data_IF_611909406703
#
_entry.id   IF_611909406703
#
_cell.length_a   1.000
_cell.length_b   1.000
_cell.length_c   1.000
_cell.angle_alpha   90.00
_cell.angle_beta   90.00
_cell.angle_gamma   90.00
#
_symmetry.space_group_name_H-M   'P 1'
#
loop_
_entity.id
_entity.type
_entity.pdbx_description
1 polymer ?
#
# COMPACT_ATOMS: atom_id res chain seq x y z
N UNK A 1 -7.26 8.36 12.73
CA UNK A 1 -7.21 7.08 12.32
C UNK A 1 -5.95 6.48 12.15
N UNK A 2 -5.02 5.64 12.98
CA UNK A 2 -4.09 4.98 12.31
C UNK A 2 -4.25 3.68 11.39
N UNK A 3 -3.73 3.01 10.14
CA UNK A 3 -4.30 2.66 9.27
C UNK A 3 -2.93 1.61 9.24
N UNK A 4 -2.41 0.47 9.26
CA UNK A 4 -1.18 -0.02 9.05
C UNK A 4 -1.72 -1.32 7.40
N UNK A 5 -0.78 -1.48 6.75
CA UNK A 5 -1.32 -2.64 5.69
C UNK A 5 -0.21 -3.49 5.12
N UNK A 6 0.83 -3.00 5.88
CA UNK A 6 2.39 -3.52 5.43
C UNK A 6 2.54 -5.01 5.94
N UNK A 7 3.00 -5.87 4.34
CA UNK A 7 3.07 -7.18 4.43
C UNK A 7 2.31 -8.08 5.24
N UNK A 8 0.87 -7.40 5.65
CA UNK A 8 -0.12 -8.29 6.97
C UNK A 8 -0.31 -9.38 5.34
N UNK A 9 -0.67 -10.67 6.61
CA UNK A 9 -1.39 -11.84 5.96
C UNK A 9 -2.69 -11.75 4.95
N UNK A 10 -3.37 -10.65 5.46
CA UNK A 10 -4.55 -10.84 4.13
C UNK A 10 -4.52 -10.71 2.73
N UNK A 11 -3.61 -9.72 2.34
CA UNK A 11 -2.36 -9.43 1.39
C UNK A 11 -2.10 -10.68 0.49
N UNK A 12 -1.43 -11.61 1.15
CA UNK A 12 -1.12 -12.85 0.66
C UNK A 12 -2.64 -13.67 0.72
N UNK A 13 -3.35 -14.05 1.19
CA UNK A 13 -4.21 -14.92 1.61
C UNK A 13 -5.08 -14.28 0.01
N UNK A 14 -5.19 -13.03 -0.07
CA UNK A 14 -5.90 -12.64 -1.36
C UNK A 14 -5.63 -12.99 -2.78
N UNK A 15 -4.16 -13.23 -2.48
CA UNK A 15 -3.29 -13.23 -4.21
C UNK A 15 -3.18 -15.14 -3.94
N UNK A 16 -3.68 -15.85 -3.30
CA UNK A 16 -3.22 -17.56 -3.58
C UNK A 16 -2.25 -18.21 -2.72
N UNK A 17 -1.90 -17.36 -1.24
CA UNK A 17 -0.87 -17.50 -0.42
C UNK A 17 0.53 -16.76 -0.92
N UNK A 18 0.68 -15.50 -1.12
CA UNK A 18 2.16 -15.58 -1.01
C UNK A 18 2.63 -14.82 0.08
N UNK A 19 4.18 -15.43 -0.01
CA UNK A 19 4.91 -15.21 0.93
C UNK A 19 5.26 -13.72 1.65
N UNK A 20 5.72 -13.19 2.54
CA UNK A 20 5.96 -12.41 2.96
C UNK A 20 7.05 -11.35 2.01
N UNK A 21 7.73 -12.03 1.66
CA UNK A 21 8.73 -11.32 0.53
C UNK A 21 8.37 -10.57 -0.30
N UNK A 22 6.87 -11.53 -0.71
CA UNK A 22 6.26 -11.27 -2.54
C UNK A 22 5.72 -10.12 -2.03
N UNK A 23 5.17 -9.57 -1.04
CA UNK A 23 3.79 -8.70 -0.36
C UNK A 23 4.11 -7.01 -0.35
N UNK A 24 4.92 -7.07 -1.22
CA UNK A 24 5.58 -5.37 -1.38
C UNK A 24 4.92 -4.91 -2.21
N UNK A 25 4.60 -5.42 -3.50
CA UNK A 25 3.55 -4.50 -4.43
C UNK A 25 2.02 -4.42 -4.11
N UNK A 26 1.36 -5.78 -3.39
CA UNK A 26 0.26 -5.51 -3.07
C UNK A 26 0.26 -4.13 -1.70
N UNK A 27 1.40 -4.38 -0.74
CA UNK A 27 1.27 -2.94 0.16
C UNK A 27 1.53 -1.83 -0.62
N UNK A 28 1.93 -1.93 -1.22
CA UNK A 28 1.94 -0.27 -1.66
C UNK A 28 0.66 0.51 -2.42
N UNK A 29 -0.11 -1.00 -3.19
CA UNK A 29 -1.48 -0.56 -3.83
C UNK A 29 -2.23 -0.83 -3.03
N UNK A 30 -2.29 -1.37 -1.59
CA UNK A 30 -3.60 -0.89 -0.71
C UNK A 30 -2.96 0.14 0.14
N UNK A 31 -1.82 0.71 0.50
CA UNK A 31 -1.53 1.92 1.24
C UNK A 31 -2.10 3.27 -0.14
N UNK A 32 -1.27 2.78 -1.69
CA UNK A 32 -2.16 3.79 -2.23
C UNK A 32 -3.64 4.21 -2.38
N UNK A 33 -4.49 2.75 -1.88
CA UNK A 33 -5.94 3.06 -2.03
C UNK A 33 -6.65 4.11 -0.58
N UNK A 34 -5.83 3.42 0.42
CA UNK A 34 -5.83 4.01 1.55
C UNK A 34 -5.91 5.64 1.59
N UNK A 35 -4.41 6.45 0.61
CA UNK A 35 -4.65 7.37 0.65
C UNK A 35 -5.35 8.35 0.00
N UNK A 36 -6.25 7.68 -1.14
CA UNK A 36 -6.89 7.90 -2.22
C UNK A 36 -8.79 8.39 -1.04
N UNK A 37 -8.98 7.39 0.17
CA UNK A 37 -9.88 7.05 0.71
C UNK A 37 -9.46 8.85 1.65
N UNK A 38 -8.43 9.01 1.85
CA UNK A 38 -8.40 10.38 2.71
C UNK A 38 -7.76 10.01 3.93
N UNK A 39 -7.81 8.39 4.35
CA UNK A 39 -6.89 8.05 5.48
C UNK A 39 -5.63 9.37 5.91
N UNK A 40 -6.45 9.61 7.31
CA UNK A 40 -5.45 10.65 8.28
C UNK A 40 -3.72 10.11 8.19
N UNK A 41 -3.94 8.55 8.38
CA UNK A 41 -2.57 8.29 9.36
C UNK A 41 -2.13 7.17 8.49
N UNK A 42 -1.24 6.87 7.80
CA UNK A 42 -0.52 5.39 7.50
C UNK A 42 0.76 4.81 7.80
N UNK A 43 0.63 3.82 9.01
CA UNK A 43 2.32 3.41 9.24
C UNK A 43 2.64 2.34 8.01
N UNK A 44 3.90 2.45 7.64
CA UNK A 44 4.58 2.17 6.78
C UNK A 44 5.92 1.55 7.07
N UNK A 45 6.58 0.51 6.38
CA UNK A 45 7.75 0.43 6.55
C UNK A 45 8.76 0.58 5.52
N UNK A 46 8.31 1.05 4.38
CA UNK A 46 8.57 1.49 3.14
C UNK A 46 8.00 2.56 2.88
N UNK A 47 8.52 3.63 2.77
CA UNK A 47 7.32 4.93 2.92
C UNK A 47 7.99 5.31 1.25
N UNK A 48 9.44 5.11 0.82
CA UNK A 48 9.85 5.42 -0.45
C UNK A 48 8.71 5.00 -1.73
N UNK A 49 8.53 3.46 -1.13
CA UNK A 49 6.93 3.26 -2.25
C UNK A 49 6.06 3.84 -2.87
N UNK A 50 5.45 3.82 -1.68
CA UNK A 50 4.22 4.90 -1.23
C UNK A 50 4.21 6.26 -2.01
N UNK A 51 5.10 7.02 -1.85
CA UNK A 51 5.81 8.32 -2.38
C UNK A 51 6.11 7.84 -4.22
N UNK A 52 6.53 7.20 -4.51
CA UNK A 52 6.48 7.05 -5.77
C UNK A 52 5.47 6.52 -6.45
N UNK A 53 4.00 5.80 -5.55
CA UNK A 53 2.83 5.37 -6.44
C UNK A 53 2.38 6.75 -5.96
N UNK A 54 2.00 7.25 -4.90
CA UNK A 54 1.32 8.89 -5.30
C UNK A 54 1.88 9.55 -6.41
N UNK A 55 3.29 9.80 -6.56
CA UNK A 55 3.81 10.76 -7.43
C UNK A 55 3.31 10.22 -8.98
N UNK A 56 3.00 9.07 -9.18
CA UNK A 56 2.85 8.37 -10.72
C UNK A 56 0.78 8.66 -10.37
N UNK A 57 0.02 8.64 -9.35
CA UNK A 57 -0.99 8.53 -9.40
C UNK A 57 -1.98 10.05 -9.77
N UNK A 58 -0.86 11.43 -8.91
CA UNK A 58 -0.96 12.46 -9.35
C UNK A 58 -0.60 12.64 -10.53
N UNK A 59 0.40 12.25 -11.12
CA UNK A 59 0.45 12.49 -12.69
C UNK A 59 -0.52 12.22 -13.55
N UNK A 60 -1.21 10.88 -13.60
CA UNK A 60 -2.09 10.64 -14.35
C UNK A 60 -3.41 10.93 -13.82
N UNK A 61 -3.82 11.44 -12.82
CA UNK A 61 -5.32 12.25 -12.64
C UNK A 61 -5.15 13.70 -12.90
N UNK A 62 -3.94 13.99 -13.25
CA UNK A 62 -4.41 15.29 -13.70
C UNK A 62 -4.06 15.73 -15.37
#
# INVERSE_FOLDING_TARGET
MMVSVTKKSFLGNALGGLKVEEREIPTVIAELYLCIQNVEYIRTHEPKNLKQALKIWNLMNK
#
